data_IF_530384284962
#
_entry.id   IF_530384284962
#
_cell.length_a   1.000
_cell.length_b   1.000
_cell.length_c   1.000
_cell.angle_alpha   90.00
_cell.angle_beta   90.00
_cell.angle_gamma   90.00
#
_symmetry.space_group_name_H-M   'P 1'
#
loop_
_entity.id
_entity.type
_entity.pdbx_description
1 polymer ?
#
# COMPACT_ATOMS: atom_id res chain seq x y z
N UNK A 1 36.11 4.05 -23.45
CA UNK A 1 34.54 3.91 -24.07
C UNK A 1 33.86 3.03 -24.20
N UNK A 2 33.46 3.23 -22.45
CA UNK A 2 33.17 1.66 -21.78
C UNK A 2 31.72 2.89 -21.17
N UNK A 3 30.86 1.53 -21.22
CA UNK A 3 29.56 2.28 -20.34
C UNK A 3 27.98 2.46 -21.49
N UNK A 4 28.03 2.91 -22.81
CA UNK A 4 27.01 3.05 -23.86
C UNK A 4 26.32 1.08 -23.44
N UNK A 5 26.67 0.52 -23.97
CA UNK A 5 26.44 -0.33 -23.99
C UNK A 5 25.99 -1.52 -23.05
N UNK A 6 26.71 -1.07 -22.01
CA UNK A 6 26.34 -2.20 -20.43
C UNK A 6 24.74 -1.25 -19.74
N UNK A 7 24.49 0.17 -20.78
CA UNK A 7 23.57 0.63 -19.86
C UNK A 7 22.50 0.72 -20.52
N UNK A 8 22.55 -0.12 -22.35
CA UNK A 8 21.39 0.10 -23.17
C UNK A 8 20.89 -1.81 -22.79
N UNK A 9 22.12 -2.61 -22.25
CA UNK A 9 22.02 -3.91 -21.85
C UNK A 9 20.91 -3.73 -20.58
N UNK A 10 21.45 -3.01 -19.53
CA UNK A 10 20.37 -2.84 -18.44
C UNK A 10 19.02 -1.90 -18.48
N UNK A 11 19.17 -1.28 -19.28
CA UNK A 11 17.74 -0.39 -19.91
C UNK A 11 16.89 -1.69 -20.39
N UNK A 12 17.62 -2.17 -21.30
CA UNK A 12 16.76 -3.65 -22.31
C UNK A 12 16.34 -4.64 -21.39
N UNK A 13 17.23 -4.97 -20.29
CA UNK A 13 16.59 -6.00 -19.02
C UNK A 13 15.76 -5.20 -18.60
N UNK A 14 15.65 -4.11 -17.69
CA UNK A 14 14.85 -3.28 -16.78
C UNK A 14 13.66 -3.11 -17.54
N UNK A 15 13.47 -3.03 -18.91
CA UNK A 15 12.68 -2.83 -20.01
C UNK A 15 11.85 -3.81 -19.96
N UNK A 16 12.64 -5.21 -20.17
CA UNK A 16 12.14 -6.57 -20.24
C UNK A 16 10.96 -7.09 -19.27
N UNK A 17 11.71 -6.64 -17.95
CA UNK A 17 10.96 -7.19 -16.50
C UNK A 17 9.73 -6.20 -16.60
N UNK A 18 9.73 -5.20 -17.20
CA UNK A 18 8.77 -4.53 -17.17
C UNK A 18 7.38 -4.83 -18.46
N UNK A 19 7.74 -5.61 -18.69
CA UNK A 19 6.59 -6.27 -19.80
C UNK A 19 6.54 -7.66 -19.30
N UNK A 20 7.21 -8.30 -18.45
CA UNK A 20 7.16 -9.43 -18.25
C UNK A 20 5.78 -9.91 -17.96
N UNK A 21 4.81 -10.73 -18.09
CA UNK A 21 2.98 -10.56 -17.48
C UNK A 21 2.73 -11.22 -16.50
N UNK A 22 4.08 -11.91 -16.12
CA UNK A 22 4.16 -12.55 -14.55
C UNK A 22 4.28 -11.14 -13.48
N UNK A 23 5.37 -10.43 -13.91
CA UNK A 23 6.02 -9.36 -12.90
C UNK A 23 4.90 -8.31 -13.12
N UNK A 24 4.04 -7.71 -14.15
CA UNK A 24 2.94 -7.08 -13.86
C UNK A 24 1.81 -7.79 -13.27
N UNK A 25 1.42 -8.75 -13.15
CA UNK A 25 0.30 -9.76 -12.47
C UNK A 25 1.07 -9.43 -10.75
N UNK A 26 1.90 -9.76 -10.58
CA UNK A 26 2.17 -9.87 -9.21
C UNK A 26 2.42 -8.07 -8.75
N UNK A 27 3.08 -7.53 -9.43
CA UNK A 27 3.01 -6.24 -9.18
C UNK A 27 1.28 -5.74 -8.91
N UNK A 28 0.40 -6.16 -9.83
CA UNK A 28 -1.02 -5.30 -9.55
C UNK A 28 -1.67 -6.27 -8.40
N UNK A 29 -0.87 -7.18 -8.19
CA UNK A 29 -2.12 -7.81 -6.80
C UNK A 29 -1.19 -7.25 -4.90
N UNK A 30 0.15 -7.44 -5.49
CA UNK A 30 1.24 -7.02 -4.31
C UNK A 30 0.94 -5.33 -3.99
N UNK A 31 0.89 -4.89 -4.84
CA UNK A 31 0.88 -3.14 -4.37
C UNK A 31 -0.16 -3.18 -3.60
N UNK A 32 -1.60 -3.01 -3.97
CA UNK A 32 -2.99 -3.08 -2.99
C UNK A 32 -2.76 -3.82 -1.88
N UNK A 33 -2.38 -4.73 -2.27
CA UNK A 33 -2.24 -5.48 -0.65
C UNK A 33 -1.26 -4.91 0.32
N UNK A 34 -0.20 -4.31 -0.26
CA UNK A 34 1.25 -3.78 0.88
C UNK A 34 0.41 -2.77 0.92
N UNK A 35 -0.24 -1.71 0.29
CA UNK A 35 -1.25 -0.34 0.80
C UNK A 35 -2.15 -0.73 1.81
N UNK A 36 -2.90 -1.94 2.15
CA UNK A 36 -3.62 -2.24 2.78
C UNK A 36 -2.85 -2.32 3.84
N UNK A 37 -2.01 -3.30 4.23
CA UNK A 37 -1.05 -4.03 5.50
C UNK A 37 -0.65 -2.50 6.07
N UNK A 38 0.29 -1.61 5.16
CA UNK A 38 0.47 -0.54 6.20
C UNK A 38 -0.86 0.72 6.62
N UNK A 39 -1.60 0.67 5.70
CA UNK A 39 -2.74 1.20 6.33
C UNK A 39 -3.61 0.77 8.04
N UNK A 40 -3.10 -0.74 7.86
CA UNK A 40 -3.46 -1.79 8.58
C UNK A 40 -2.43 -1.69 10.18
N UNK A 41 -1.51 -0.99 9.74
CA UNK A 41 0.16 -0.93 10.74
C UNK A 41 -0.09 0.70 11.24
N UNK A 42 -1.15 1.85 10.68
CA UNK A 42 -1.33 2.92 10.99
C UNK A 42 -2.80 2.76 11.49
N UNK A 43 -3.91 2.29 11.24
CA UNK A 43 -4.93 1.53 12.25
C UNK A 43 -4.67 1.23 13.59
N UNK A 44 -3.37 0.42 13.91
CA UNK A 44 -3.23 -0.58 15.24
C UNK A 44 -2.57 0.62 16.19
N UNK A 45 -2.04 1.72 15.84
CA UNK A 45 -1.44 2.73 16.43
C UNK A 45 -2.22 2.96 17.42
N UNK A 46 -2.10 3.32 18.86
CA UNK A 46 -2.73 3.80 19.71
C UNK A 46 -2.94 5.26 20.30
N UNK A 47 -3.76 5.49 19.83
CA UNK A 47 -4.36 7.04 20.27
C UNK A 47 -4.25 7.25 22.25
N UNK A 48 -3.64 8.00 22.48
CA UNK A 48 -4.07 8.56 23.90
C UNK A 48 -5.52 8.60 23.83
N UNK A 49 -5.69 7.86 25.43
CA UNK A 49 -7.06 7.66 26.05
C UNK A 49 -7.78 9.40 26.10
N UNK A 50 -7.09 10.65 26.53
CA UNK A 50 -7.42 11.67 26.73
C UNK A 50 -7.95 12.09 25.21
N UNK A 51 -7.35 11.82 24.13
CA UNK A 51 -7.72 12.54 22.92
C UNK A 51 -9.14 11.18 22.13
N UNK A 52 -9.41 10.03 22.51
CA UNK A 52 -10.01 9.06 22.06
C UNK A 52 -11.29 9.76 22.66
N UNK A 53 -11.29 10.46 23.91
CA UNK A 53 -12.49 10.12 25.09
C UNK A 53 -13.32 11.56 24.51
N UNK A 54 -12.14 12.73 23.82
CA UNK A 54 -12.87 14.06 23.64
C UNK A 54 -13.16 13.97 21.78
N UNK A 55 -12.86 13.15 21.10
CA UNK A 55 -12.80 13.04 19.60
C UNK A 55 -13.61 11.84 19.02
N UNK A 56 -14.33 11.16 20.03
CA UNK A 56 -15.13 10.06 19.95
C UNK A 56 -14.78 9.27 18.82
N UNK A 57 -15.60 7.86 18.21
CA UNK A 57 -15.30 6.63 17.82
C UNK A 57 -14.24 7.30 16.24
N UNK A 58 -14.99 8.21 15.74
CA UNK A 58 -14.58 8.70 14.25
C UNK A 58 -13.25 9.13 14.18
N UNK A 59 -12.44 9.69 14.90
CA UNK A 59 -11.38 10.26 15.13
C UNK A 59 -10.53 9.18 15.68
N UNK A 60 -10.90 8.11 15.92
CA UNK A 60 -9.87 7.26 16.70
C UNK A 60 -8.82 6.08 15.70
N UNK A 61 -8.89 6.85 14.60
CA UNK A 61 -8.09 6.60 13.87
C UNK A 61 -7.57 8.27 12.72
N UNK A 62 -7.22 8.81 14.05
CA UNK A 62 -6.60 10.38 13.13
C UNK A 62 -5.88 10.34 12.39
N UNK A 63 -4.55 9.06 12.66
CA UNK A 63 -3.36 8.99 11.96
C UNK A 63 -3.50 7.98 10.60
N UNK A 64 -3.90 7.36 10.22
CA UNK A 64 -4.21 6.68 8.94
C UNK A 64 -4.37 7.94 7.64
N UNK A 65 -5.90 8.55 8.58
CA UNK A 65 -5.88 9.88 7.45
C UNK A 65 -5.07 11.01 7.61
N UNK A 66 -4.34 11.11 8.22
CA UNK A 66 -2.88 11.86 8.30
C UNK A 66 -2.44 11.72 7.04
N UNK A 67 -2.32 9.95 6.79
CA UNK A 67 -1.02 10.15 5.54
C UNK A 67 -1.66 10.34 4.39
N UNK A 68 -3.56 9.44 4.17
CA UNK A 68 -4.14 8.96 3.10
C UNK A 68 -4.55 10.50 2.28
N UNK A 69 -4.74 11.82 2.90
CA UNK A 69 -4.87 13.09 2.61
C UNK A 69 -3.93 13.44 1.28
N UNK A 70 -2.42 13.68 1.77
CA UNK A 70 -1.45 13.80 1.11
C UNK A 70 -1.13 13.04 -0.10
N UNK A 71 -1.26 11.57 0.51
CA UNK A 71 -1.83 10.45 -0.78
C UNK A 71 -2.04 10.61 -2.01
N UNK A 72 -3.52 11.15 -1.44
CA UNK A 72 -4.27 11.24 -2.84
C UNK A 72 -4.07 12.61 -3.48
N UNK A 73 -3.32 13.79 -2.91
CA UNK A 73 -3.23 14.79 -3.18
C UNK A 73 -1.72 14.97 -4.15
N UNK A 74 -1.15 13.84 -3.91
CA UNK A 74 0.12 13.59 -4.21
C UNK A 74 -0.21 12.23 -6.03
N UNK A 75 -1.17 11.95 -5.97
CA UNK A 75 -1.39 10.62 -6.73
C UNK A 75 -2.42 11.55 -7.92
N UNK A 76 -3.27 12.95 -7.78
CA UNK A 76 -4.27 13.33 -8.08
C UNK A 76 -2.97 14.61 -8.68
N UNK A 77 -1.82 15.21 -8.04
CA UNK A 77 -0.96 15.70 -9.14
C UNK A 77 -0.21 15.03 -10.71
N UNK A 78 -0.39 13.79 -10.01
CA UNK A 78 0.61 12.60 -11.38
C UNK A 78 -0.57 12.22 -12.47
N UNK A 79 -1.82 11.64 -12.12
CA UNK A 79 -2.90 11.36 -12.64
C UNK A 79 -4.42 11.78 -12.06
N UNK A 80 -5.65 11.88 -12.67
CA UNK A 80 -6.84 11.92 -12.20
C UNK A 80 -7.43 10.36 -12.25
N UNK A 81 -6.97 9.48 -12.63
CA UNK A 81 -7.16 8.05 -13.23
C UNK A 81 -6.23 7.21 -12.14
N UNK A 82 -5.08 7.57 -11.93
CA UNK A 82 -4.55 6.55 -10.72
C UNK A 82 -4.79 7.25 -9.54
N UNK A 83 -5.16 8.50 -9.23
CA UNK A 83 -5.83 9.54 -8.07
C UNK A 83 -7.27 8.59 -7.50
N UNK A 84 -8.09 7.85 -8.44
CA UNK A 84 -8.99 7.58 -8.23
C UNK A 84 -9.37 6.06 -8.08
N UNK A 85 -8.26 5.06 -8.66
CA UNK A 85 -7.56 3.67 -8.40
C UNK A 85 -7.38 3.50 -7.16
N UNK A 86 -6.55 4.88 -6.44
CA UNK A 86 -5.94 4.88 -4.85
C UNK A 86 -6.85 5.42 -4.56
N UNK A 87 -7.87 6.19 -4.41
CA UNK A 87 -9.07 6.44 -3.32
C UNK A 87 -10.03 5.51 -3.08
N UNK A 88 -9.93 3.99 -4.50
CA UNK A 88 -11.07 2.88 -4.38
C UNK A 88 -10.49 1.95 -3.54
N UNK A 89 -8.91 1.93 -3.52
CA UNK A 89 -8.14 1.21 -2.66
C UNK A 89 -7.71 1.50 -1.77
N UNK A 90 -8.11 3.03 -0.72
CA UNK A 90 -8.10 3.31 0.04
C UNK A 90 -9.32 3.38 1.00
N UNK A 91 -10.06 3.44 -0.07
CA UNK A 91 -11.66 3.22 0.61
C UNK A 91 -12.33 1.60 1.32
N UNK A 92 -11.88 1.18 0.21
CA UNK A 92 -12.13 -0.86 0.43
C UNK A 92 -10.99 -0.91 1.37
N UNK A 93 -9.86 -0.64 1.89
CA UNK A 93 -8.92 -1.00 2.83
C UNK A 93 -9.52 -0.69 4.43
N UNK A 94 -9.78 0.97 3.91
CA UNK A 94 -10.97 1.24 5.59
C UNK A 94 -12.16 0.39 5.49
N UNK A 95 -12.67 0.13 5.13
CA UNK A 95 -13.77 -0.32 5.24
C UNK A 95 -13.52 -2.08 5.56
N UNK A 96 -12.97 -2.76 5.21
CA UNK A 96 -11.98 -3.60 5.70
C UNK A 96 -11.90 -3.58 7.00
N UNK A 97 -10.76 -2.73 7.53
CA UNK A 97 -9.85 -2.50 8.65
C UNK A 97 -11.01 -1.99 9.43
N UNK A 98 -11.93 -1.48 9.51
CA UNK A 98 -12.96 -1.15 10.54
C UNK A 98 -13.64 -2.35 10.71
N UNK A 99 -13.90 -3.56 9.70
CA UNK A 99 -14.89 -4.81 9.82
C UNK A 99 -14.40 -5.48 10.90
N UNK A 100 -12.95 -5.65 10.60
CA UNK A 100 -11.67 -6.21 11.52
C UNK A 100 -11.85 -5.68 12.43
N UNK A 101 -12.14 -4.36 12.94
CA UNK A 101 -11.93 -4.03 14.49
C UNK A 101 -13.09 -4.78 15.20
N UNK A 102 -14.58 -4.07 14.31
CA UNK A 102 -15.45 -4.74 14.95
C UNK A 102 -15.48 -6.02 16.05
N UNK A 103 -14.47 -7.00 14.74
CA UNK A 103 -14.90 -8.22 14.93
C UNK A 103 -13.13 -8.98 16.19
N UNK A 104 -13.08 -7.37 16.29
CA UNK A 104 -12.00 -7.90 17.62
C UNK A 104 -10.53 -8.42 16.73
N UNK A 105 -10.51 -8.63 15.71
CA UNK A 105 -9.33 -8.88 14.86
C UNK A 105 -7.80 -8.28 15.26
N UNK A 106 -6.68 -8.77 15.14
CA UNK A 106 -5.52 -8.33 15.68
C UNK A 106 -5.31 -7.87 14.33
N UNK A 107 -5.18 -6.86 13.93
CA UNK A 107 -5.31 -6.42 12.99
C UNK A 107 -3.57 -6.22 12.28
N UNK A 108 -3.05 -5.69 13.55
CA UNK A 108 -1.37 -5.64 13.19
C UNK A 108 -0.75 -7.15 12.91
N UNK A 109 -1.27 -8.03 13.75
CA UNK A 109 -0.79 -9.23 13.32
C UNK A 109 -1.23 -9.68 12.00
N UNK A 110 -2.07 -9.49 12.01
CA UNK A 110 -2.41 -10.04 10.17
C UNK A 110 -2.04 -9.23 8.93
N UNK A 111 -1.66 -7.90 9.31
CA UNK A 111 -1.18 -7.33 8.40
C UNK A 111 -0.05 -7.28 8.04
N UNK A 112 0.59 -7.71 9.70
CA UNK A 112 2.29 -8.20 9.34
C UNK A 112 2.41 -9.16 8.62
N UNK A 113 1.98 -10.60 8.43
CA UNK A 113 1.82 -11.61 7.93
C UNK A 113 1.47 -11.38 6.86
N UNK A 114 0.42 -10.81 6.12
CA UNK A 114 0.20 -10.35 4.64
C UNK A 114 1.54 -9.21 3.74
N UNK A 115 1.24 -8.29 4.70
CA UNK A 115 2.89 -7.80 4.43
C UNK A 115 4.14 -8.59 3.98
N UNK A 116 4.61 -9.63 4.66
CA UNK A 116 5.59 -10.45 4.47
C UNK A 116 5.31 -11.28 3.34
N UNK A 117 4.35 -11.70 3.16
CA UNK A 117 4.15 -12.77 1.72
C UNK A 117 3.79 -11.96 0.35
N UNK A 118 3.43 -10.57 0.64
CA UNK A 118 2.90 -9.74 -0.43
C UNK A 118 4.48 -9.16 -1.05
N UNK A 119 5.30 -8.45 -0.10
CA UNK A 119 6.86 -8.27 -0.31
C UNK A 119 7.19 -9.59 -0.63
N UNK A 120 7.59 -10.96 -0.30
CA UNK A 120 7.55 -12.19 -1.15
C UNK A 120 7.11 -12.20 -2.25
N UNK A 121 6.07 -11.88 -2.96
CA UNK A 121 5.84 -11.90 -4.23
C UNK A 121 6.22 -10.96 -5.28
N UNK A 122 6.24 -9.87 -4.61
CA UNK A 122 6.37 -8.36 -5.13
C UNK A 122 8.20 -8.50 -5.49
N UNK A 123 9.17 -9.11 -4.63
CA UNK A 123 10.66 -9.56 -4.82
C UNK A 123 10.76 -10.49 -6.11
N UNK A 124 9.88 -11.67 -6.07
CA UNK A 124 9.61 -12.74 -6.96
C UNK A 124 9.30 -11.95 -8.30
N UNK A 125 8.16 -10.94 -8.44
CA UNK A 125 7.63 -10.57 -9.71
C UNK A 125 8.76 -9.69 -10.17
N UNK A 126 9.62 -9.17 -9.35
CA UNK A 126 10.98 -8.04 -9.75
C UNK A 126 12.35 -8.91 -10.42
N UNK A 127 11.97 -10.40 -9.69
CA UNK A 127 13.42 -11.08 -9.91
C UNK A 127 13.01 -11.52 -11.46
N UNK A 128 11.96 -11.97 -12.20
CA UNK A 128 11.41 -12.35 -13.51
C UNK A 128 11.52 -11.54 -14.32
#
# INVERSE_FOLDING_TARGET
>A
MENTTELHAWLDEYSSSHQNPTNILLHKICVPTIAFTVLGFLWSIPLPKSIRQNLGYVFSHIIPMLVIGPTLAFYFRLSTKMAMAMLVIILCACALLAKMEQKQVRIFRVSLIIFIVAWIGQFIGHDI
#
